data_IF_264343935890
#
_entry.id   IF_264343935890
#
_cell.length_a   1.000
_cell.length_b   1.000
_cell.length_c   1.000
_cell.angle_alpha   90.00
_cell.angle_beta   90.00
_cell.angle_gamma   90.00
#
_symmetry.space_group_name_H-M   'P 1'
#
loop_
_entity.id
_entity.type
_entity.pdbx_description
1 polymer ?
#
# COMPACT_ATOMS: atom_id res chain seq x y z
N UNK A 1 4.80 18.30 13.92
CA UNK A 1 4.40 17.92 15.04
C UNK A 1 5.40 18.36 16.28
N UNK A 2 4.76 18.97 17.30
CA UNK A 2 5.47 19.10 18.40
C UNK A 2 6.32 18.18 19.46
N UNK A 3 7.20 18.96 19.25
CA UNK A 3 8.35 17.94 20.21
C UNK A 3 8.02 17.17 21.23
N UNK A 4 6.92 17.64 22.14
CA UNK A 4 6.19 16.87 22.80
C UNK A 4 5.44 15.79 22.85
N UNK A 5 4.62 15.82 21.61
CA UNK A 5 3.63 14.69 20.95
C UNK A 5 5.14 13.76 20.11
N UNK A 6 5.99 13.26 20.54
CA UNK A 6 7.11 13.18 19.40
C UNK A 6 7.18 12.25 20.43
N UNK A 7 7.83 12.67 21.39
CA UNK A 7 8.05 12.20 22.89
C UNK A 7 7.16 11.62 23.87
N UNK A 8 5.75 11.97 23.93
CA UNK A 8 5.06 10.94 24.23
C UNK A 8 4.53 9.45 23.61
N UNK A 9 4.63 9.91 22.37
CA UNK A 9 4.29 8.10 21.14
C UNK A 9 5.36 7.49 21.58
N UNK A 10 7.16 8.19 21.57
CA UNK A 10 7.99 7.10 22.04
C UNK A 10 8.08 6.33 23.65
N UNK A 11 7.70 7.15 24.17
CA UNK A 11 7.83 6.64 25.76
C UNK A 11 6.41 5.72 25.61
N UNK A 12 5.31 5.70 24.85
CA UNK A 12 4.19 4.64 24.69
C UNK A 12 4.89 3.30 24.04
N UNK A 13 5.20 3.48 23.00
CA UNK A 13 6.05 2.67 21.99
C UNK A 13 6.91 1.55 22.81
N UNK A 14 8.28 2.30 23.73
CA UNK A 14 9.05 1.98 24.40
C UNK A 14 8.30 1.29 25.33
N UNK A 15 7.30 1.44 25.97
CA UNK A 15 6.85 0.57 27.33
C UNK A 15 5.98 -0.95 26.31
N UNK A 16 5.30 -0.29 25.15
CA UNK A 16 4.84 -1.49 24.90
C UNK A 16 5.48 -2.61 24.61
N UNK A 17 6.62 -2.26 23.91
CA UNK A 17 8.05 -3.04 23.03
C UNK A 17 8.79 -3.99 24.19
N UNK A 18 9.33 -2.88 25.82
CA UNK A 18 9.61 -4.15 26.53
C UNK A 18 8.66 -4.67 27.82
N UNK A 19 7.36 -4.66 27.29
CA UNK A 19 6.61 -5.62 27.89
C UNK A 19 6.53 -6.66 27.08
N UNK A 20 6.02 -6.86 26.38
CA UNK A 20 6.43 -7.59 25.16
C UNK A 20 7.04 -8.33 24.64
N UNK A 21 8.90 -7.46 24.95
CA UNK A 21 9.90 -8.45 24.92
C UNK A 21 9.85 -9.07 26.28
N UNK A 22 9.98 -8.80 27.13
CA UNK A 22 10.04 -9.29 28.61
C UNK A 22 9.26 -10.70 28.79
N UNK A 23 7.93 -10.92 28.15
CA UNK A 23 7.43 -11.51 28.02
C UNK A 23 7.65 -12.94 27.21
N UNK A 24 8.13 -12.05 26.05
CA UNK A 24 8.49 -13.34 24.75
C UNK A 24 10.02 -13.58 25.16
N UNK A 25 10.61 -12.87 25.57
CA UNK A 25 12.46 -13.59 26.43
C UNK A 25 11.90 -14.32 27.41
N UNK A 26 10.89 -14.05 28.80
CA UNK A 26 10.76 -15.15 29.81
C UNK A 26 10.06 -16.49 29.31
N UNK A 27 9.49 -16.29 27.93
CA UNK A 27 8.76 -17.70 27.60
C UNK A 27 9.68 -18.20 26.95
N UNK A 28 10.55 -17.61 25.97
CA UNK A 28 11.69 -18.54 25.47
C UNK A 28 12.80 -18.85 26.48
N UNK A 29 13.26 -18.53 27.57
CA UNK A 29 14.02 -19.02 28.23
C UNK A 29 13.49 -20.55 29.14
N UNK A 30 12.18 -20.44 29.57
CA UNK A 30 10.75 -21.46 29.78
C UNK A 30 11.23 -22.83 28.77
N UNK A 31 11.04 -22.40 27.94
CA UNK A 31 10.52 -23.49 26.74
C UNK A 31 11.87 -23.83 26.25
N UNK A 32 13.12 -23.18 25.89
CA UNK A 32 14.31 -23.74 26.39
C UNK A 32 15.08 -24.63 26.92
N UNK A 33 14.27 -24.43 28.63
CA UNK A 33 14.85 -25.26 29.56
C UNK A 33 13.94 -26.69 29.51
N UNK A 34 12.39 -26.67 29.18
CA UNK A 34 11.35 -27.70 28.97
C UNK A 34 12.13 -28.61 27.84
N UNK A 35 12.83 -27.96 26.65
CA UNK A 35 13.59 -29.04 25.39
C UNK A 35 14.41 -29.76 26.15
N UNK A 36 15.44 -28.56 26.87
CA UNK A 36 16.63 -29.66 26.91
C UNK A 36 16.14 -30.46 28.21
N UNK A 37 15.37 -30.06 29.18
CA UNK A 37 15.03 -31.46 29.78
C UNK A 37 14.25 -32.55 29.18
N UNK A 38 13.48 -32.08 28.23
CA UNK A 38 12.91 -33.72 27.85
C UNK A 38 14.09 -34.37 26.92
N UNK A 39 15.12 -33.91 26.14
CA UNK A 39 16.28 -34.56 25.39
C UNK A 39 16.44 -35.19 26.86
N UNK A 40 17.33 -34.57 27.98
CA UNK A 40 18.04 -35.35 28.85
C UNK A 40 17.17 -36.37 29.20
N UNK A 41 15.77 -36.06 30.00
CA UNK A 41 14.36 -37.28 29.99
C UNK A 41 15.43 -38.70 29.46
N UNK A 42 15.00 -38.11 27.78
CA UNK A 42 15.13 -39.05 26.70
C UNK A 42 16.40 -40.17 26.59
N UNK A 43 17.34 -39.51 26.76
CA UNK A 43 18.69 -39.33 26.77
C UNK A 43 19.06 -40.70 27.75
N UNK A 44 18.83 -39.78 29.08
CA UNK A 44 19.09 -40.96 30.35
C UNK A 44 18.07 -42.24 30.50
N UNK A 45 17.12 -41.96 29.62
CA UNK A 45 16.02 -43.47 29.42
C UNK A 45 16.70 -44.34 28.57
N UNK A 46 17.08 -43.81 27.64
CA UNK A 46 17.95 -44.41 26.45
C UNK A 46 19.11 -45.79 27.30
N UNK A 47 19.81 -44.47 27.84
CA UNK A 47 21.33 -44.99 28.73
C UNK A 47 20.85 -45.65 30.08
N UNK A 48 19.56 -46.28 30.73
CA UNK A 48 19.13 -46.73 31.57
C UNK A 48 19.93 -47.79 32.33
N UNK A 49 20.22 -48.83 31.19
CA UNK A 49 20.32 -50.33 31.09
C UNK A 49 21.89 -50.16 31.86
N UNK A 50 22.58 -48.86 30.97
CA UNK A 50 24.38 -49.04 31.22
C UNK A 50 24.29 -48.68 32.37
N UNK A 51 23.80 -47.53 33.30
CA UNK A 51 24.33 -46.96 34.41
C UNK A 51 23.49 -47.48 35.69
N UNK A 52 24.84 -47.64 36.13
CA UNK A 52 25.17 -48.50 37.63
C UNK A 52 24.85 -47.76 38.78
N UNK A 53 22.71 -47.72 38.30
CA UNK A 53 22.28 -46.96 39.83
C UNK A 53 22.08 -48.01 40.62
N UNK A 54 21.69 -47.61 42.10
CA UNK A 54 21.53 -48.50 43.02
C UNK A 54 20.61 -48.87 43.02
N UNK A 55 20.14 -50.04 43.18
CA UNK A 55 18.80 -50.29 43.37
C UNK A 55 18.32 -51.25 44.55
N UNK A 56 17.75 -50.63 45.95
CA UNK A 56 17.59 -51.13 47.01
C UNK A 56 16.65 -52.46 46.79
N UNK A 57 15.51 -52.30 45.78
CA UNK A 57 14.79 -53.48 46.26
C UNK A 57 15.91 -54.32 45.35
N UNK A 58 16.73 -54.73 44.74
CA UNK A 58 17.94 -55.92 44.65
C UNK A 58 18.87 -56.25 45.22
N UNK A 59 19.36 -55.11 46.72
CA UNK A 59 20.35 -55.16 47.09
C UNK A 59 21.70 -55.02 46.74
N UNK A 60 21.47 -54.00 45.26
CA UNK A 60 22.44 -53.78 44.41
C UNK A 60 22.98 -52.38 44.92
N UNK A 61 24.62 -51.86 45.67
CA UNK A 61 24.50 -50.66 45.28
C UNK A 61 25.10 -49.82 44.52
N UNK A 62 25.01 -50.03 43.32
CA UNK A 62 25.17 -49.61 42.63
C UNK A 62 26.88 -49.10 42.36
N UNK A 63 27.57 -48.09 41.24
CA UNK A 63 28.82 -47.83 41.39
C UNK A 63 28.54 -46.27 41.22
N UNK A 64 28.72 -45.44 42.32
CA UNK A 64 28.72 -43.82 41.97
C UNK A 64 29.74 -43.16 41.54
N UNK A 65 30.88 -43.91 40.87
CA UNK A 65 32.13 -43.52 40.73
C UNK A 65 31.90 -43.30 38.93
N UNK A 66 30.89 -44.21 38.68
CA UNK A 66 31.02 -44.17 37.08
C UNK A 66 29.51 -43.40 36.83
N UNK A 67 28.37 -43.35 37.50
CA UNK A 67 27.35 -42.67 37.68
C UNK A 67 27.97 -40.78 37.55
N UNK A 68 28.92 -40.94 38.65
CA UNK A 68 29.44 -39.27 38.43
C UNK A 68 29.89 -38.86 36.92
N UNK A 69 30.63 -40.38 36.75
CA UNK A 69 31.69 -39.78 35.46
C UNK A 69 30.49 -39.52 34.46
N UNK A 70 29.40 -40.60 34.18
CA UNK A 70 28.66 -39.94 33.06
C UNK A 70 27.78 -38.22 33.24
N UNK A 71 27.19 -37.97 34.53
CA UNK A 71 27.05 -36.43 34.70
C UNK A 71 27.76 -35.77 33.97
N UNK A 72 29.42 -36.03 34.25
CA UNK A 72 30.09 -34.67 33.90
C UNK A 72 30.39 -35.02 32.53
N UNK A 73 30.25 -36.36 31.96
CA UNK A 73 30.20 -36.00 30.50
C UNK A 73 29.38 -35.25 29.54
N UNK A 74 28.02 -35.71 30.49
CA UNK A 74 26.82 -35.23 29.83
C UNK A 74 26.73 -33.70 30.25
N UNK A 75 27.25 -33.18 31.17
CA UNK A 75 27.36 -31.98 31.25
C UNK A 75 28.23 -31.04 30.05
N UNK A 76 28.77 -31.72 30.25
CA UNK A 76 30.36 -31.42 29.03
C UNK A 76 29.87 -30.95 27.64
N UNK A 77 28.77 -32.19 27.70
CA UNK A 77 28.08 -32.16 26.33
C UNK A 77 26.68 -31.04 26.17
N UNK A 78 25.78 -30.51 27.29
CA UNK A 78 25.01 -29.90 27.74
C UNK A 78 26.10 -28.53 27.30
N UNK A 79 27.09 -28.49 28.35
CA UNK A 79 27.55 -26.89 28.05
C UNK A 79 28.14 -27.26 26.56
N UNK A 80 28.36 -27.89 26.05
CA UNK A 80 28.82 -27.31 24.23
C UNK A 80 27.69 -26.87 23.74
N UNK A 81 26.18 -27.29 23.73
CA UNK A 81 25.22 -27.10 23.44
C UNK A 81 24.87 -25.70 24.14
N UNK A 82 25.53 -24.99 24.60
CA UNK A 82 24.77 -23.70 25.73
C UNK A 82 23.58 -24.19 26.47
N UNK A 83 23.91 -25.30 26.79
CA UNK A 83 21.69 -25.40 27.33
C UNK A 83 22.28 -24.27 28.63
N UNK A 84 20.99 -24.32 28.97
CA UNK A 84 20.60 -23.73 30.56
C UNK A 84 20.84 -24.47 31.90
N UNK A 85 20.83 -26.07 31.50
CA UNK A 85 20.73 -26.98 32.34
C UNK A 85 22.04 -27.89 33.30
N UNK A 86 22.76 -27.94 34.47
CA UNK A 86 23.24 -28.59 35.16
C UNK A 86 22.65 -29.51 35.41
N UNK A 87 23.36 -31.05 35.40
CA UNK A 87 23.09 -32.36 35.87
C UNK A 87 23.76 -32.15 37.44
N UNK A 88 23.09 -32.62 38.52
CA UNK A 88 23.68 -32.55 40.02
C UNK A 88 23.42 -34.09 40.06
N UNK A 89 22.66 -34.76 40.07
CA UNK A 89 22.69 -35.97 40.74
C UNK A 89 21.29 -37.23 39.61
N UNK A 90 21.85 -38.46 39.85
CA UNK A 90 21.05 -39.29 39.26
C UNK A 90 20.89 -40.47 40.36
N UNK A 91 20.02 -40.66 40.63
CA UNK A 91 19.94 -41.50 41.73
C UNK A 91 18.26 -42.52 41.50
N UNK A 92 18.30 -43.25 42.46
CA UNK A 92 16.90 -44.19 42.26
C UNK A 92 15.81 -43.29 43.42
N UNK A 93 14.59 -43.51 43.41
CA UNK A 93 14.17 -42.36 43.57
C UNK A 93 12.54 -43.42 44.71
N UNK A 94 12.02 -43.24 44.92
CA UNK A 94 10.67 -43.41 45.82
C UNK A 94 9.52 -43.13 45.52
N UNK A 95 9.44 -42.87 44.28
CA UNK A 95 8.33 -42.04 43.77
C UNK A 95 7.73 -40.56 43.74
N UNK A 96 9.04 -40.14 44.78
CA UNK A 96 8.40 -38.40 45.33
C UNK A 96 9.18 -37.34 43.94
N UNK A 97 8.88 -36.87 43.92
CA UNK A 97 8.73 -35.75 42.78
C UNK A 97 9.28 -34.47 43.42
N UNK A 98 10.70 -34.18 43.68
CA UNK A 98 11.07 -32.80 44.47
C UNK A 98 11.43 -32.04 43.53
N UNK A 99 11.36 -30.54 43.64
CA UNK A 99 12.08 -29.32 42.84
C UNK A 99 13.13 -29.43 42.35
N UNK A 100 13.30 -28.94 41.31
CA UNK A 100 14.12 -29.86 40.78
C UNK A 100 14.84 -30.85 40.44
N UNK A 101 13.85 -31.93 40.00
CA UNK A 101 14.01 -33.08 39.82
C UNK A 101 13.17 -33.05 38.71
N UNK A 102 13.78 -34.00 37.81
CA UNK A 102 13.01 -35.25 36.45
C UNK A 102 12.61 -36.15 37.27
N UNK A 103 11.57 -36.99 36.90
CA UNK A 103 11.57 -38.68 37.36
C UNK A 103 11.27 -39.55 35.90
N UNK A 104 11.99 -40.24 36.01
CA UNK A 104 11.83 -41.36 35.10
C UNK A 104 11.66 -43.00 35.53
N UNK A 105 9.97 -42.89 35.00
CA UNK A 105 9.46 -43.93 35.52
C UNK A 105 9.78 -44.96 34.54
N UNK A 106 10.36 -46.48 35.29
CA UNK A 106 10.73 -47.19 34.58
C UNK A 106 10.02 -48.54 35.50
N UNK A 107 10.25 -50.11 34.63
CA UNK A 107 9.93 -51.39 35.53
C UNK A 107 11.14 -51.57 35.95
N UNK A 108 12.25 -51.21 36.57
CA UNK A 108 13.16 -51.76 37.94
C UNK A 108 12.95 -50.58 38.85
N UNK A 109 12.01 -49.66 38.18
CA UNK A 109 11.98 -48.76 39.67
C UNK A 109 11.97 -47.64 39.01
N UNK A 110 12.02 -46.43 40.05
CA UNK A 110 11.53 -44.71 39.37
C UNK A 110 13.21 -44.21 39.67
N UNK A 111 13.44 -43.85 38.59
CA UNK A 111 14.87 -42.84 38.64
C UNK A 111 14.83 -40.93 38.83
N UNK A 112 15.42 -40.56 40.15
CA UNK A 112 15.22 -38.83 39.85
C UNK A 112 16.51 -38.39 39.15
N UNK A 113 16.54 -37.29 38.42
CA UNK A 113 17.74 -37.11 38.03
C UNK A 113 17.54 -35.25 38.18
N UNK A 114 18.01 -34.92 39.40
CA UNK A 114 18.63 -33.80 40.03
C UNK A 114 19.53 -32.70 38.68
N UNK A 115 18.64 -31.86 38.52
CA UNK A 115 18.87 -30.44 37.84
C UNK A 115 18.94 -28.93 38.20
N UNK A 116 19.55 -28.18 37.77
CA UNK A 116 19.96 -26.76 38.17
C UNK A 116 19.48 -26.33 36.89
N UNK A 117 18.68 -25.37 36.54
CA UNK A 117 18.37 -24.89 35.77
C UNK A 117 18.98 -22.83 35.34
N UNK A 118 19.46 -22.67 34.88
CA UNK A 118 19.85 -21.11 34.84
C UNK A 118 19.25 -20.29 34.04
N UNK A 119 17.95 -19.83 35.16
CA UNK A 119 17.03 -18.49 34.56
C UNK A 119 17.17 -16.84 34.69
N UNK A 120 18.85 -17.28 34.47
CA UNK A 120 19.08 -15.78 34.59
C UNK A 120 18.58 -15.17 32.74
N UNK A 121 18.75 -13.81 32.97
CA UNK A 121 18.28 -12.76 31.74
C UNK A 121 19.47 -11.96 31.66
N UNK A 122 18.98 -11.84 30.21
CA UNK A 122 20.74 -11.48 29.41
C UNK A 122 20.28 -10.01 29.46
N UNK A 123 20.55 -8.60 30.42
CA UNK A 123 20.17 -7.60 30.44
C UNK A 123 20.47 -6.30 29.12
N UNK A 124 21.40 -6.95 28.10
CA UNK A 124 21.70 -6.74 27.04
C UNK A 124 21.04 -6.53 25.91
N UNK A 125 20.24 -7.57 26.40
CA UNK A 125 19.33 -7.84 24.85
C UNK A 125 18.00 -6.57 25.23
N UNK A 126 18.13 -5.83 26.25
CA UNK A 126 16.62 -5.15 26.30
C UNK A 126 16.51 -3.98 25.58
N UNK A 127 17.90 -3.68 25.00
CA UNK A 127 17.98 -2.63 24.13
C UNK A 127 17.71 -2.74 22.76
N UNK A 128 17.35 -3.91 22.32
CA UNK A 128 16.16 -4.00 21.30
C UNK A 128 15.09 -3.29 21.35
N UNK A 129 14.05 -3.56 22.06
CA UNK A 129 12.66 -3.07 22.30
C UNK A 129 12.65 -1.50 22.06
N UNK A 130 13.73 -0.70 22.75
CA UNK A 130 14.23 0.46 22.58
C UNK A 130 14.66 1.07 21.22
N UNK A 131 15.67 0.67 20.54
CA UNK A 131 15.85 0.25 18.86
C UNK A 131 14.57 0.17 18.35
N UNK A 132 13.66 -0.47 18.56
CA UNK A 132 12.21 -1.17 17.82
C UNK A 132 11.73 0.70 17.76
N UNK A 133 11.29 1.12 18.99
CA UNK A 133 10.72 1.84 19.44
C UNK A 133 11.04 3.41 18.31
N UNK A 134 12.57 3.28 18.70
CA UNK A 134 12.98 4.54 17.66
C UNK A 134 12.68 4.56 16.05
N UNK A 135 13.01 2.93 16.12
CA UNK A 135 12.52 3.13 14.43
C UNK A 135 11.00 3.38 13.91
N UNK A 136 9.73 3.07 14.89
CA UNK A 136 8.50 2.91 14.44
C UNK A 136 8.45 4.53 14.77
N UNK A 137 9.34 5.57 15.83
CA UNK A 137 8.94 7.11 15.60
C UNK A 137 9.64 7.30 14.28
N UNK A 138 10.85 6.81 13.73
CA UNK A 138 11.07 7.36 12.38
C UNK A 138 9.87 7.23 11.38
N UNK A 139 9.95 5.71 11.44
CA UNK A 139 8.52 5.98 10.56
C UNK A 139 7.21 6.81 10.73
N UNK A 140 6.67 6.79 11.69
CA UNK A 140 5.95 7.69 11.94
C UNK A 140 6.35 8.86 11.82
N UNK A 141 6.81 9.70 11.92
CA UNK A 141 7.55 11.35 11.12
C UNK A 141 7.67 11.17 10.00
N UNK A 142 7.94 10.13 9.38
CA UNK A 142 8.70 10.06 7.91
C UNK A 142 6.79 10.26 7.26
N UNK A 143 6.07 9.05 8.27
CA UNK A 143 4.68 9.44 7.05
C UNK A 143 4.00 10.52 7.20
N UNK A 144 3.91 11.07 8.73
CA UNK A 144 3.10 12.11 9.26
C UNK A 144 3.68 13.38 8.45
N UNK A 145 5.04 13.42 8.43
CA UNK A 145 5.83 14.55 7.63
C UNK A 145 4.87 14.74 6.09
N UNK A 146 4.89 13.21 5.58
CA UNK A 146 4.56 13.77 4.20
C UNK A 146 2.75 14.14 4.27
N UNK A 147 2.19 12.78 4.84
CA UNK A 147 0.58 13.37 5.26
C UNK A 147 0.76 15.02 5.12
N UNK A 148 1.63 15.71 5.84
CA UNK A 148 1.42 17.06 6.41
C UNK A 148 1.55 17.93 4.85
N UNK A 149 2.97 17.14 4.28
CA UNK A 149 3.38 18.06 3.30
C UNK A 149 1.82 17.58 1.82
N UNK A 150 1.58 16.99 1.82
CA UNK A 150 0.11 16.43 1.11
C UNK A 150 -1.15 17.57 1.75
N UNK A 151 -1.68 17.53 2.93
CA UNK A 151 -2.34 18.53 2.89
C UNK A 151 -1.79 19.64 2.79
N UNK A 152 -0.54 20.31 2.90
CA UNK A 152 -0.54 21.89 2.49
C UNK A 152 -0.36 21.66 1.09
N UNK A 153 0.25 21.04 0.29
CA UNK A 153 -0.31 21.06 -1.19
C UNK A 153 -1.64 20.52 -1.42
N UNK A 154 -2.76 20.47 -1.21
CA UNK A 154 -4.11 20.86 -0.79
C UNK A 154 -4.99 21.81 -0.46
N UNK A 155 -4.06 22.55 0.54
CA UNK A 155 -4.61 23.73 1.32
C UNK A 155 -3.97 24.83 0.15
N UNK A 156 -2.65 24.79 -0.13
CA UNK A 156 -2.66 25.57 -0.70
C UNK A 156 -3.06 25.57 -2.38
N UNK A 157 -3.72 24.85 -2.66
CA UNK A 157 -4.51 24.76 -4.04
C UNK A 157 -6.11 25.11 -3.56
N UNK A 158 -6.43 25.25 -2.72
CA UNK A 158 -7.54 26.11 -1.99
C UNK A 158 -7.30 27.35 -1.73
N UNK A 159 -6.19 28.11 -1.36
CA UNK A 159 -6.28 29.39 -1.59
C UNK A 159 -5.61 30.37 -2.66
N UNK A 160 -5.17 29.56 -3.69
CA UNK A 160 -5.10 30.50 -5.00
C UNK A 160 -6.24 31.30 -5.54
N UNK A 161 -6.31 32.40 -5.48
CA UNK A 161 -8.02 33.52 -6.08
C UNK A 161 -7.94 32.46 -7.23
N UNK A 162 -8.89 32.37 -8.00
CA UNK A 162 -9.10 31.84 -8.89
C UNK A 162 -8.96 32.25 -10.32
N UNK A 163 -7.26 32.06 -10.83
CA UNK A 163 -7.14 32.44 -12.25
C UNK A 163 -8.14 31.79 -13.44
N UNK A 164 -8.56 32.56 -14.06
CA UNK A 164 -9.83 32.25 -14.82
C UNK A 164 -9.23 31.22 -15.86
N UNK A 165 -10.00 29.93 -15.52
CA UNK A 165 -9.56 28.50 -16.24
C UNK A 165 -9.96 28.75 -17.35
N UNK A 166 -9.38 28.57 -18.51
CA UNK A 166 -9.51 28.32 -19.83
C UNK A 166 -9.48 26.75 -20.59
N UNK A 167 -9.96 26.31 -21.65
CA UNK A 167 -9.87 25.28 -22.42
C UNK A 167 -8.43 25.01 -23.13
N UNK A 168 -7.49 24.47 -22.85
CA UNK A 168 -6.38 24.00 -23.32
C UNK A 168 -6.26 23.13 -24.48
N UNK A 169 -6.81 23.55 -26.08
CA UNK A 169 -6.53 22.33 -26.75
C UNK A 169 -5.15 21.92 -27.51
N UNK A 170 -4.47 20.59 -27.47
CA UNK A 170 -3.32 20.64 -27.46
C UNK A 170 -3.18 19.69 -28.81
N UNK A 171 -2.83 20.32 -30.09
CA UNK A 171 -3.05 19.33 -31.44
C UNK A 171 -1.99 18.42 -31.74
N UNK A 172 -0.23 18.16 -30.87
CA UNK A 172 0.24 17.23 -30.85
C UNK A 172 0.12 16.21 -29.97
N UNK A 173 -0.87 16.29 -29.12
CA UNK A 173 -0.72 15.09 -28.21
C UNK A 173 -2.13 14.40 -28.66
N UNK A 174 -3.14 15.62 -29.11
CA UNK A 174 -4.50 15.36 -29.64
C UNK A 174 -5.13 14.84 -28.35
N UNK A 175 -4.95 16.32 -26.99
CA UNK A 175 -5.55 16.29 -25.59
C UNK A 175 -6.44 17.33 -25.47
N UNK A 176 -7.13 17.23 -24.83
CA UNK A 176 -7.57 18.63 -23.76
C UNK A 176 -7.51 18.52 -22.44
N UNK A 177 -7.28 19.84 -21.99
CA UNK A 177 -6.96 19.90 -20.69
C UNK A 177 -7.26 21.32 -20.17
N UNK A 178 -7.37 21.67 -18.92
CA UNK A 178 -8.12 22.75 -18.32
C UNK A 178 -6.76 24.32 -17.80
N UNK A 179 -6.43 25.14 -18.41
CA UNK A 179 -4.75 25.29 -17.62
C UNK A 179 -4.50 25.72 -16.52
N UNK A 180 -5.55 25.36 -15.71
CA UNK A 180 -5.58 25.21 -14.28
C UNK A 180 -5.04 23.82 -13.87
N UNK A 181 -5.27 22.68 -14.52
CA UNK A 181 -5.01 21.35 -13.97
C UNK A 181 -4.76 20.40 -15.48
N UNK A 182 -3.33 20.47 -15.54
CA UNK A 182 -2.71 19.80 -16.46
C UNK A 182 -2.46 18.17 -15.77
N UNK A 183 -3.22 17.54 -14.96
CA UNK A 183 -3.14 15.83 -14.67
C UNK A 183 -4.76 15.53 -15.43
N UNK A 184 -5.72 16.36 -15.07
CA UNK A 184 -6.54 15.85 -16.51
C UNK A 184 -6.52 15.94 -17.55
N UNK A 185 -5.76 15.16 -18.62
CA UNK A 185 -6.06 14.85 -19.92
C UNK A 185 -7.06 13.99 -20.77
N UNK A 186 -7.80 14.52 -21.73
CA UNK A 186 -8.73 13.64 -21.91
C UNK A 186 -8.11 13.85 -23.62
N UNK A 187 -7.93 12.42 -24.07
CA UNK A 187 -7.60 12.20 -25.65
C UNK A 187 -9.21 12.36 -26.35
N UNK A 188 -9.06 12.62 -27.59
CA UNK A 188 -9.85 12.72 -28.68
C UNK A 188 -9.66 11.99 -29.69
N UNK A 189 -10.83 11.08 -30.53
CA UNK A 189 -10.23 11.04 -31.82
C UNK A 189 -10.54 11.88 -32.87
N UNK A 190 -9.43 11.41 -33.67
CA UNK A 190 -9.26 12.93 -35.35
C UNK A 190 -10.29 13.55 -35.38
N UNK A 191 -11.62 12.65 -35.72
CA UNK A 191 -12.56 13.60 -36.04
C UNK A 191 -13.36 14.15 -34.94
N UNK A 192 -13.82 13.47 -34.02
CA UNK A 192 -14.12 14.69 -33.02
C UNK A 192 -13.46 15.77 -32.94
N UNK A 193 -12.08 15.77 -32.74
CA UNK A 193 -11.02 16.36 -32.56
C UNK A 193 -11.52 17.62 -33.57
N UNK A 194 -11.34 17.16 -34.91
CA UNK A 194 -11.02 18.50 -35.77
C UNK A 194 -12.71 19.26 -35.69
N UNK A 195 -13.34 18.09 -35.46
CA UNK A 195 -14.99 19.03 -35.56
C UNK A 195 -15.13 19.56 -34.45
N UNK A 196 -14.52 19.68 -33.00
CA UNK A 196 -14.91 20.77 -32.02
C UNK A 196 -13.83 21.41 -32.47
N UNK A 197 -12.68 21.60 -32.66
CA UNK A 197 -12.34 23.10 -33.19
C UNK A 197 -12.55 23.72 -33.43
N UNK A 198 -13.25 22.79 -35.35
CA UNK A 198 -13.97 24.05 -35.70
C UNK A 198 -15.12 24.42 -35.41
N UNK A 199 -15.94 23.84 -34.23
CA UNK A 199 -16.99 24.77 -33.83
C UNK A 199 -16.99 25.45 -32.85
N UNK A 200 -15.71 25.69 -32.41
CA UNK A 200 -15.25 26.93 -31.12
C UNK A 200 -14.77 27.47 -31.92
N UNK A 201 -13.88 27.40 -32.79
CA UNK A 201 -13.75 28.77 -34.40
C UNK A 201 -15.05 29.10 -34.56
N UNK A 202 -15.97 28.66 -35.48
CA UNK A 202 -17.07 28.68 -35.67
C UNK A 202 -17.79 29.42 -34.82
N UNK A 203 -18.31 29.08 -33.94
CA UNK A 203 -18.77 29.79 -32.91
C UNK A 203 -18.93 31.21 -32.52
N UNK A 204 -17.08 31.50 -32.28
CA UNK A 204 -16.71 32.83 -31.91
C UNK A 204 -16.77 33.67 -32.83
N UNK A 205 -16.29 33.16 -34.31
CA UNK A 205 -17.00 34.30 -35.42
C UNK A 205 -18.19 34.45 -35.75
N UNK A 206 -19.35 33.53 -35.53
CA UNK A 206 -20.67 33.46 -35.82
C UNK A 206 -21.60 33.00 -34.66
N UNK A 207 -21.26 34.08 -33.83
CA UNK A 207 -22.01 33.57 -31.87
C UNK A 207 -23.87 33.67 -32.30
N UNK A 208 -24.04 34.29 -33.36
CA UNK A 208 -25.78 34.51 -33.68
C UNK A 208 -26.35 33.09 -34.78
N UNK A 209 -25.53 32.66 -35.05
CA UNK A 209 -25.56 31.55 -36.12
C UNK A 209 -26.31 30.01 -35.26
N UNK A 210 -27.61 29.88 -35.45
CA UNK A 210 -28.09 28.63 -34.96
C UNK A 210 -27.75 27.01 -35.37
N UNK A 211 -26.82 26.23 -34.96
CA UNK A 211 -26.66 25.16 -36.09
C UNK A 211 -27.37 24.01 -35.54
N UNK A 212 -28.42 23.60 -36.38
CA UNK A 212 -29.35 22.33 -35.96
C UNK A 212 -28.86 21.28 -36.81
N UNK A 213 -28.89 20.28 -35.99
CA UNK A 213 -28.40 18.86 -36.30
C UNK A 213 -29.66 18.77 -37.53
N UNK A 214 -30.30 18.84 -37.86
CA UNK A 214 -31.80 18.46 -39.41
C UNK A 214 -31.26 19.07 -40.02
N UNK A 215 -30.33 20.30 -40.31
CA UNK A 215 -29.93 20.90 -41.59
C UNK A 215 -28.47 20.98 -41.76
N UNK A 216 -28.21 20.65 -43.23
CA UNK A 216 -26.69 20.92 -43.23
C UNK A 216 -25.77 21.79 -42.67
N UNK A 217 -24.34 20.93 -42.65
CA UNK A 217 -23.36 21.94 -42.08
C UNK A 217 -23.27 22.89 -42.89
N UNK A 218 -22.79 24.44 -42.07
CA UNK A 218 -22.29 25.34 -42.77
C UNK A 218 -21.10 25.06 -43.63
N UNK A 219 -20.68 25.33 -44.63
CA UNK A 219 -19.98 25.03 -45.81
C UNK A 219 -18.45 25.55 -44.76
N UNK A 220 -18.76 26.79 -44.16
CA UNK A 220 -17.77 27.49 -43.90
C UNK A 220 -16.58 26.83 -42.58
N UNK A 221 -17.79 25.74 -41.53
CA UNK A 221 -17.49 24.99 -40.43
C UNK A 221 -16.90 23.86 -41.55
N UNK A 222 -17.21 22.94 -42.19
CA UNK A 222 -16.48 22.05 -42.77
C UNK A 222 -15.50 22.32 -43.31
N UNK A 223 -14.78 23.68 -43.84
CA UNK A 223 -13.82 24.42 -44.74
C UNK A 223 -12.55 24.31 -43.23
N UNK A 224 -12.94 24.87 -42.05
CA UNK A 224 -12.02 24.58 -40.84
C UNK A 224 -12.03 23.52 -40.36
N UNK A 225 -12.92 22.55 -39.99
CA UNK A 225 -12.64 21.56 -40.00
C UNK A 225 -11.62 20.42 -40.60
N UNK A 226 -12.21 20.68 -42.23
CA UNK A 226 -10.73 19.96 -43.25
C UNK A 226 -9.35 20.91 -42.72
N UNK A 227 -9.34 22.31 -42.29
CA UNK A 227 -8.24 22.84 -42.26
C UNK A 227 -7.68 22.26 -41.02
N UNK A 228 -8.20 21.97 -39.88
CA UNK A 228 -7.39 21.22 -38.87
C UNK A 228 -7.19 19.57 -39.32
N UNK A 229 -8.23 19.35 -39.95
CA UNK A 229 -7.59 17.81 -40.34
C UNK A 229 -6.26 17.76 -41.23
N UNK A 230 -6.18 18.78 -42.01
CA UNK A 230 -4.72 18.87 -42.66
C UNK A 230 -3.59 19.27 -41.72
N UNK A 231 -4.01 19.70 -40.55
CA UNK A 231 -2.93 19.76 -39.96
C UNK A 231 -2.95 18.80 -38.61
N UNK A 232 -3.73 17.87 -38.56
CA UNK A 232 -3.23 16.50 -38.33
C UNK A 232 -2.67 15.52 -38.73
N UNK A 233 -2.77 15.57 -40.24
CA UNK A 233 -2.55 15.18 -41.43
C UNK A 233 -0.93 15.42 -41.20
N UNK A 234 -0.33 16.55 -41.68
CA UNK A 234 1.06 17.47 -41.84
C UNK A 234 1.62 16.71 -40.08
N UNK A 235 0.94 16.83 -39.11
CA UNK A 235 1.52 16.25 -37.79
C UNK A 235 1.87 14.91 -37.44
N UNK A 236 1.70 14.06 -38.68
CA UNK A 236 1.12 12.59 -38.70
C UNK A 236 0.80 11.86 -37.74
N UNK A 237 -0.11 12.40 -37.46
CA UNK A 237 -1.52 11.42 -36.47
C UNK A 237 -2.60 10.97 -37.26
N UNK A 238 -2.49 11.00 -38.60
CA UNK A 238 -3.34 10.19 -39.65
C UNK A 238 -2.88 10.38 -41.27
N UNK A 239 -3.20 9.02 -41.79
CA UNK A 239 -2.52 8.82 -43.04
C UNK A 239 -4.10 8.60 -43.88
N UNK A 240 -5.26 8.64 -43.18
CA UNK A 240 -6.25 7.86 -43.52
C UNK A 240 -7.26 9.09 -44.50
N UNK A 241 -7.93 8.61 -45.33
CA UNK A 241 -8.94 9.45 -46.48
C UNK A 241 -9.46 10.45 -45.35
N UNK A 242 -9.96 11.69 -45.94
CA UNK A 242 -10.55 12.76 -45.17
C UNK A 242 -11.72 12.04 -44.56
N UNK A 243 -12.04 12.73 -43.49
CA UNK A 243 -13.40 12.01 -42.83
C UNK A 243 -14.36 12.57 -43.25
N UNK A 244 -15.82 12.15 -43.47
CA UNK A 244 -17.25 13.13 -44.00
C UNK A 244 -17.25 13.51 -42.34
N UNK A 245 -17.37 14.77 -42.38
CA UNK A 245 -17.82 15.59 -40.77
C UNK A 245 -19.67 15.54 -41.09
N UNK A 246 -20.09 15.24 -41.97
CA UNK A 246 -21.52 15.99 -41.94
C UNK A 246 -22.12 14.38 -41.66
N UNK A 247 -21.47 12.85 -42.16
CA UNK A 247 -22.11 12.08 -41.33
C UNK A 247 -21.58 11.68 -39.88
N UNK A 248 -22.90 10.86 -39.20
CA UNK A 248 -22.73 10.16 -37.81
C UNK A 248 -22.37 11.95 -36.93
N UNK A 249 -22.94 12.85 -37.68
CA UNK A 249 -22.97 14.13 -36.37
C UNK A 249 -23.52 13.77 -35.04
N UNK A 250 -24.36 13.38 -35.01
CA UNK A 250 -25.21 12.65 -33.62
C UNK A 250 -23.84 12.23 -32.58
N UNK A 251 -23.25 11.10 -33.25
CA UNK A 251 -22.06 10.29 -32.51
C UNK A 251 -21.05 10.97 -32.27
N UNK A 252 -20.36 11.81 -33.46
CA UNK A 252 -19.17 12.88 -33.18
C UNK A 252 -19.49 13.90 -31.66
N UNK A 253 -20.59 14.19 -31.91
CA UNK A 253 -21.18 15.28 -30.84
C UNK A 253 -21.23 14.46 -29.31
N UNK A 254 -21.83 12.91 -29.40
CA UNK A 254 -21.76 12.28 -28.15
C UNK A 254 -20.24 12.18 -27.47
N UNK A 255 -19.26 11.71 -28.83
CA UNK A 255 -17.89 11.76 -28.58
C UNK A 255 -17.41 12.97 -27.53
N UNK A 256 -17.88 14.05 -27.74
CA UNK A 256 -17.11 15.57 -27.87
C UNK A 256 -17.81 16.00 -26.26
N UNK A 257 -18.87 15.55 -26.14
CA UNK A 257 -19.53 15.39 -25.10
C UNK A 257 -18.89 14.69 -23.64
N UNK A 258 -18.66 13.26 -24.20
CA UNK A 258 -18.05 12.35 -22.84
C UNK A 258 -16.76 12.66 -22.80
N UNK A 259 -16.06 13.15 -23.47
CA UNK A 259 -14.73 13.92 -22.84
C UNK A 259 -15.02 15.00 -22.21
N UNK A 260 -15.74 15.98 -22.43
CA UNK A 260 -15.83 17.35 -22.04
C UNK A 260 -16.56 16.64 -20.45
N UNK A 261 -17.10 15.87 -20.48
CA UNK A 261 -17.75 15.43 -19.26
C UNK A 261 -17.08 15.45 -18.17
N UNK A 262 -15.66 14.38 -18.82
CA UNK A 262 -14.89 13.79 -17.73
C UNK A 262 -13.90 14.94 -17.42
N UNK A 263 -13.62 16.16 -18.19
CA UNK A 263 -13.03 17.31 -18.07
C UNK A 263 -13.63 18.25 -17.21
N UNK A 264 -15.01 18.27 -17.47
CA UNK A 264 -15.41 19.68 -16.99
C UNK A 264 -16.67 19.07 -15.61
N UNK A 265 -16.39 18.30 -15.37
CA UNK A 265 -17.46 17.34 -13.66
C UNK A 265 -17.19 18.72 -12.83
N UNK A 266 -16.17 19.32 -12.25
CA UNK A 266 -16.26 20.33 -11.81
C UNK A 266 -16.13 21.88 -11.78
N UNK A 267 -16.82 22.25 -13.21
CA UNK A 267 -16.66 23.31 -13.20
C UNK A 267 -17.46 23.65 -13.80
N UNK A 268 -18.92 23.98 -13.45
CA UNK A 268 -19.91 24.27 -13.67
C UNK A 268 -20.33 25.25 -15.02
N UNK A 269 -19.49 26.36 -14.52
CA UNK A 269 -19.26 27.37 -14.94
C UNK A 269 -18.54 27.14 -16.66
N UNK A 270 -18.10 26.81 -16.92
CA UNK A 270 -17.35 26.64 -18.16
C UNK A 270 -17.77 25.55 -18.68
N UNK A 271 -18.76 24.62 -18.21
CA UNK A 271 -19.34 23.94 -19.35
C UNK A 271 -20.88 24.61 -19.60
N UNK A 272 -20.92 25.62 -18.90
CA UNK A 272 -22.18 26.75 -19.97
C UNK A 272 -21.74 27.16 -20.80
N UNK A 273 -20.47 27.05 -20.91
CA UNK A 273 -19.70 27.85 -22.34
C UNK A 273 -19.33 27.35 -23.21
N UNK A 274 -18.28 26.04 -23.11
CA UNK A 274 -17.71 25.07 -23.87
C UNK A 274 -18.75 23.48 -23.91
N UNK A 275 -20.02 23.29 -24.00
CA UNK A 275 -20.39 22.04 -24.01
C UNK A 275 -21.33 22.48 -24.92
N UNK A 276 -21.54 21.36 -26.13
CA UNK A 276 -22.30 21.74 -27.07
C UNK A 276 -23.84 20.67 -26.30
N UNK A 277 -24.59 21.47 -26.54
CA UNK A 277 -25.93 21.53 -26.01
C UNK A 277 -26.75 19.67 -26.41
N UNK A 278 -27.33 19.15 -26.15
CA UNK A 278 -27.92 17.92 -26.34
C UNK A 278 -29.86 18.43 -26.36
N UNK A 279 -30.01 17.61 -27.46
CA UNK A 279 -31.60 17.96 -28.13
C UNK A 279 -32.23 16.63 -26.61
N UNK A 280 -33.15 17.50 -26.17
CA UNK A 280 -33.77 16.85 -25.21
C UNK A 280 -35.55 16.53 -25.69
N UNK A 281 -36.62 15.69 -25.62
CA UNK A 281 -37.72 15.50 -25.79
C UNK A 281 -38.15 14.92 -27.51
N UNK A 282 -39.51 14.05 -27.73
CA UNK A 282 -40.47 14.00 -28.69
C UNK A 282 -39.58 14.97 -29.62
N UNK A 283 -38.97 13.90 -30.91
CA UNK A 283 -38.28 14.86 -32.01
C UNK A 283 -37.13 15.38 -31.64
N UNK A 284 -36.26 14.64 -31.96
CA UNK A 284 -34.99 14.66 -32.45
C UNK A 284 -35.07 15.97 -33.84
N UNK A 285 -36.19 15.36 -34.39
CA UNK A 285 -36.48 16.33 -35.26
C UNK A 285 -36.64 17.77 -35.74
N UNK A 286 -36.95 18.36 -33.79
CA UNK A 286 -37.17 19.70 -34.18
C UNK A 286 -36.21 20.83 -34.24
N UNK A 287 -36.63 21.89 -35.18
CA UNK A 287 -36.15 22.69 -35.85
C UNK A 287 -35.28 23.50 -34.33
N UNK A 288 -35.43 23.19 -33.58
CA UNK A 288 -35.36 24.42 -31.93
C UNK A 288 -34.25 23.90 -30.95
N UNK A 289 -33.67 22.82 -31.83
CA UNK A 289 -32.05 22.26 -30.82
C UNK A 289 -30.78 22.88 -31.69
N UNK A 290 -30.20 23.62 -31.07
CA UNK A 290 -29.28 24.39 -31.84
C UNK A 290 -27.51 23.51 -31.28
N UNK A 291 -27.02 22.68 -31.52
CA UNK A 291 -25.72 22.56 -30.70
C UNK A 291 -24.78 23.62 -30.69
N UNK A 292 -25.00 24.68 -31.28
CA UNK A 292 -23.72 25.71 -31.64
C UNK A 292 -23.32 26.58 -29.81
N UNK A 293 -22.22 26.82 -29.51
CA UNK A 293 -21.66 27.40 -28.65
C UNK A 293 -22.18 28.98 -27.86
N UNK A 294 -22.89 29.49 -27.41
CA UNK A 294 -23.47 30.73 -27.37
C UNK A 294 -23.10 31.90 -26.73
N UNK A 295 -22.01 30.74 -25.55
CA UNK A 295 -21.50 31.86 -24.74
C UNK A 295 -20.09 32.23 -24.39
N UNK A 296 -19.62 31.97 -26.16
CA UNK A 296 -17.91 31.58 -25.90
C UNK A 296 -17.48 32.69 -26.31
N UNK A 297 -16.31 33.01 -25.31
CA UNK A 297 -15.62 34.29 -25.40
C UNK A 297 -13.89 33.96 -26.03
N UNK A 298 -13.51 34.85 -26.53
CA UNK A 298 -11.81 34.74 -27.09
C UNK A 298 -10.96 34.36 -26.18
N UNK A 299 -10.97 34.17 -24.72
CA UNK A 299 -9.77 34.23 -24.00
C UNK A 299 -10.24 32.79 -23.26
N UNK A 300 -11.94 31.63 -23.48
CA UNK A 300 -12.04 30.86 -22.76
C UNK A 300 -11.20 29.62 -23.60
N UNK A 301 -10.77 29.79 -24.75
CA UNK A 301 -9.76 28.63 -25.43
C UNK A 301 -9.04 28.66 -26.27
N UNK A 302 -7.42 27.95 -25.83
CA UNK A 302 -5.78 28.27 -26.27
C UNK A 302 -6.36 27.00 -27.00
N UNK A 303 -5.37 27.00 -28.59
CA UNK A 303 -5.33 25.84 -29.56
C UNK A 303 -3.74 25.99 -29.33
N UNK A 304 -2.85 24.52 -28.92
CA UNK A 304 -1.51 24.52 -28.90
C UNK A 304 -1.31 23.90 -30.73
N UNK A 305 -0.59 24.52 -31.34
CA UNK A 305 -0.31 23.61 -32.59
C UNK A 305 -0.90 23.82 -33.70
N UNK A 306 -1.20 24.89 -33.91
CA UNK A 306 -2.38 25.82 -34.95
C UNK A 306 -1.35 25.88 -35.85
#
# INVERSE_FOLDING_TARGET
MSRKTGMLAFAIYSVIFTVIFAFAHEHAIRHAIEQDLDSIKLRVALDKNRLPIAVPHLNYAGDATRVQAYIDALNDNLQKKTSRIRIESIASSDGELKEGQLLLSGADGDTAIGYQANTSHNYWLYIIPILIALLNLAFYKSVSNKREQAKRQKATTVTAKPQPQHLVVDLYSKTLCLSGDKACQVQLANKPLCFYLALLEFCLHNPKVSLNQNKELPDELLDIADKYFHRLVALGHTIRKRPNFSNSLEKTLSEIRAALDELLTHQPDLRLKLYPPKAHGEGSRSKLHSYGLKALGANDVEVIGK
#
